data_IF_000952222042
#
_entry.id   IF_000952222042
#
_cell.length_a   1.000
_cell.length_b   1.000
_cell.length_c   1.000
_cell.angle_alpha   90.00
_cell.angle_beta   90.00
_cell.angle_gamma   90.00
#
_symmetry.space_group_name_H-M   'P 1'
#
loop_
_entity.id
_entity.type
_entity.pdbx_description
1 polymer ?
#
# COMPACT_ATOMS: atom_id res chain seq x y z
N UNK A 1 11.27 -4.62 27.54
CA UNK A 1 10.70 -3.52 26.63
C UNK A 1 12.28 -3.30 25.59
N UNK A 2 13.41 -2.89 25.71
CA UNK A 2 14.47 -2.85 25.40
C UNK A 2 14.29 -4.20 24.17
N UNK A 3 14.43 -5.40 24.91
CA UNK A 3 14.56 -6.77 23.76
C UNK A 3 13.69 -6.59 22.90
N UNK A 4 12.22 -5.93 22.95
CA UNK A 4 11.25 -6.08 21.51
C UNK A 4 11.42 -4.78 21.01
N UNK A 5 12.93 -3.61 21.02
CA UNK A 5 13.16 -3.04 20.42
C UNK A 5 12.60 -1.38 20.35
N UNK A 6 12.06 -1.23 21.71
CA UNK A 6 10.81 -0.55 22.37
C UNK A 6 11.87 0.79 23.21
N UNK A 7 11.96 1.85 22.95
CA UNK A 7 13.12 3.12 23.28
C UNK A 7 12.30 3.05 24.63
N UNK A 8 12.83 2.99 25.78
CA UNK A 8 12.49 3.29 27.47
C UNK A 8 13.57 4.40 27.72
N UNK A 9 12.14 5.03 28.58
CA UNK A 9 12.64 6.31 29.24
C UNK A 9 12.17 5.96 30.64
N UNK A 10 13.04 6.78 31.57
CA UNK A 10 12.73 6.98 32.99
C UNK A 10 12.62 8.13 33.51
N UNK A 11 11.74 7.93 34.41
CA UNK A 11 11.93 9.17 35.32
C UNK A 11 12.91 9.27 36.09
N UNK A 12 13.70 10.04 36.63
CA UNK A 12 14.63 9.88 37.42
C UNK A 12 14.37 10.00 38.92
N UNK A 13 14.92 8.92 39.36
CA UNK A 13 14.20 8.39 41.01
C UNK A 13 15.73 7.99 42.00
N UNK A 14 15.82 8.00 42.88
CA UNK A 14 16.67 7.79 43.62
C UNK A 14 16.49 5.85 43.34
N UNK A 15 15.69 5.42 43.03
CA UNK A 15 15.86 3.89 42.91
C UNK A 15 16.57 3.62 41.86
N UNK A 16 16.29 4.35 40.53
CA UNK A 16 16.48 4.14 38.99
C UNK A 16 18.22 4.82 38.93
N UNK A 17 19.20 5.38 39.44
CA UNK A 17 19.81 6.16 39.43
C UNK A 17 21.15 5.27 38.98
N UNK A 18 21.11 4.26 39.26
CA UNK A 18 21.92 3.56 37.95
C UNK A 18 22.15 2.38 37.34
N UNK A 19 20.71 2.99 36.13
CA UNK A 19 20.14 2.31 35.14
C UNK A 19 20.53 3.23 34.11
N UNK A 20 21.02 2.33 33.44
CA UNK A 20 22.03 2.47 32.24
C UNK A 20 20.64 2.95 30.97
N UNK A 21 19.35 3.37 31.27
CA UNK A 21 18.16 3.60 30.48
C UNK A 21 18.66 4.88 30.58
N UNK A 22 18.28 5.79 29.78
CA UNK A 22 17.93 7.17 29.09
C UNK A 22 16.92 7.57 30.49
N UNK A 23 17.14 8.75 30.71
CA UNK A 23 16.44 9.50 32.18
C UNK A 23 16.24 10.84 32.08
N UNK A 24 14.79 11.12 32.90
CA UNK A 24 14.50 12.74 32.46
C UNK A 24 14.32 12.69 33.53
N UNK A 25 14.55 14.09 33.99
CA UNK A 25 14.20 14.77 35.68
C UNK A 25 13.16 15.22 35.79
N UNK A 26 11.89 15.63 34.61
CA UNK A 26 10.73 16.49 34.39
C UNK A 26 9.82 15.96 33.61
N UNK A 27 8.60 16.27 33.41
CA UNK A 27 7.69 15.96 32.28
C UNK A 27 8.25 17.00 31.20
N UNK A 28 8.63 18.27 31.32
CA UNK A 28 8.85 19.03 30.27
C UNK A 28 10.50 18.53 29.92
N UNK A 29 11.48 17.62 30.25
CA UNK A 29 12.27 16.97 29.52
C UNK A 29 11.90 16.00 28.83
N UNK A 30 11.08 15.09 29.41
CA UNK A 30 10.12 13.73 29.07
C UNK A 30 9.73 14.58 27.30
N UNK A 31 8.52 15.42 27.58
CA UNK A 31 8.19 15.89 26.18
C UNK A 31 9.27 16.49 24.84
N UNK A 32 10.17 16.95 25.68
CA UNK A 32 11.39 17.48 24.88
C UNK A 32 11.87 16.41 24.05
N UNK A 33 12.20 15.28 25.06
CA UNK A 33 12.95 14.18 24.27
C UNK A 33 12.21 13.71 23.59
N UNK A 34 10.89 13.21 23.36
CA UNK A 34 10.00 12.62 22.87
C UNK A 34 9.69 13.75 21.53
N UNK A 35 9.50 14.80 21.55
CA UNK A 35 9.42 15.61 20.41
C UNK A 35 10.99 15.67 19.51
N UNK A 36 11.96 15.64 20.27
CA UNK A 36 13.54 15.61 19.49
C UNK A 36 13.68 13.91 19.10
N UNK A 37 12.77 12.94 19.46
CA UNK A 37 12.85 11.50 18.82
C UNK A 37 11.97 11.26 18.16
N UNK A 38 10.46 11.65 17.82
CA UNK A 38 9.62 11.79 16.99
C UNK A 38 9.85 10.90 15.54
N UNK A 39 10.15 9.87 15.67
CA UNK A 39 10.82 9.06 14.26
C UNK A 39 10.06 9.92 13.17
N UNK A 40 10.82 10.88 12.26
CA UNK A 40 10.24 11.27 10.59
C UNK A 40 9.50 10.42 10.02
N UNK A 41 8.00 11.07 9.45
CA UNK A 41 7.17 10.38 9.32
C UNK A 41 7.59 10.22 7.59
N UNK A 42 7.20 8.70 7.02
CA UNK A 42 7.91 8.17 5.70
C UNK A 42 7.38 9.04 5.02
N UNK A 43 7.51 9.57 3.82
CA UNK A 43 7.00 10.15 2.66
C UNK A 43 6.33 9.19 1.70
N UNK A 44 5.06 9.33 1.19
CA UNK A 44 4.57 8.18 0.81
C UNK A 44 2.98 8.67 -0.21
N UNK A 45 3.39 8.01 -1.10
CA UNK A 45 2.11 8.06 -2.32
C UNK A 45 1.36 6.87 -2.54
N UNK A 46 0.13 6.75 -1.99
CA UNK A 46 -1.13 5.65 -2.56
C UNK A 46 -1.63 5.69 -4.20
N UNK A 47 -0.98 4.59 -4.78
CA UNK A 47 -1.69 4.54 -6.47
C UNK A 47 -2.71 3.37 -6.05
N UNK A 48 -4.40 3.69 -6.42
CA UNK A 48 -5.32 2.38 -5.80
C UNK A 48 -6.11 2.53 -6.63
N UNK A 49 -6.87 1.36 -6.87
CA UNK A 49 -8.33 1.48 -7.68
C UNK A 49 -9.68 1.22 -6.87
N UNK A 50 -9.61 2.20 -6.43
CA UNK A 50 -10.37 1.63 -4.53
C UNK A 50 -11.69 1.50 -5.06
N UNK A 51 -12.18 1.42 -6.48
CA UNK A 51 -13.79 0.91 -6.38
C UNK A 51 -13.50 -0.33 -7.19
N UNK A 52 -12.48 -0.84 -7.89
CA UNK A 52 -12.49 -2.09 -8.58
C UNK A 52 -13.11 -3.06 -7.42
N UNK A 53 -12.59 -3.75 -6.40
CA UNK A 53 -12.92 -4.54 -5.60
C UNK A 53 -13.03 -3.86 -4.38
N UNK A 54 -13.15 -4.45 -3.04
CA UNK A 54 -13.58 -4.03 -1.90
C UNK A 54 -12.45 -3.98 -0.77
N UNK A 55 -11.15 -4.64 -1.15
CA UNK A 55 -9.96 -4.50 -0.38
C UNK A 55 -8.95 -3.18 -0.52
N UNK A 56 -8.97 -2.17 -1.52
CA UNK A 56 -8.84 -0.81 -1.68
C UNK A 56 -9.39 0.26 -0.89
N UNK A 57 -10.59 -0.32 -0.42
CA UNK A 57 -11.18 0.57 1.07
C UNK A 57 -10.44 0.27 2.03
N UNK A 58 -10.39 -0.88 2.30
CA UNK A 58 -10.02 -1.73 3.85
C UNK A 58 -8.68 -0.71 3.74
N UNK A 59 -7.26 -0.75 2.73
CA UNK A 59 -6.33 -0.34 2.63
C UNK A 59 -5.90 1.13 2.74
N UNK A 60 -6.73 2.02 2.19
CA UNK A 60 -6.93 3.55 2.03
C UNK A 60 -7.26 3.64 3.72
N UNK A 61 -8.51 2.94 4.04
CA UNK A 61 -8.91 3.38 5.65
C UNK A 61 -7.55 3.18 6.82
N UNK A 62 -6.96 2.00 6.12
CA UNK A 62 -5.97 1.60 6.84
C UNK A 62 -4.94 2.56 7.19
N UNK A 63 -4.18 3.13 5.95
CA UNK A 63 -3.06 3.87 5.70
C UNK A 63 -3.30 5.04 6.07
N UNK A 64 -4.77 5.73 5.74
CA UNK A 64 -5.38 6.86 6.70
C UNK A 64 -5.43 6.94 8.33
N UNK A 65 -5.62 5.87 8.44
CA UNK A 65 -6.03 5.91 10.23
C UNK A 65 -3.97 5.12 11.04
N UNK A 66 -3.22 5.18 10.36
CA UNK A 66 -1.35 5.26 10.43
C UNK A 66 -1.14 6.28 10.16
N UNK A 67 -1.85 7.71 9.84
CA UNK A 67 -1.12 8.76 9.80
C UNK A 67 -0.10 9.85 10.54
N UNK A 68 0.34 8.45 11.58
CA UNK A 68 0.81 8.88 12.64
C UNK A 68 2.12 8.66 12.18
N UNK A 69 2.44 7.58 11.80
CA UNK A 69 3.64 7.01 10.75
C UNK A 69 3.96 7.62 9.49
N UNK A 70 3.06 8.24 8.82
CA UNK A 70 3.16 8.51 7.83
C UNK A 70 2.82 10.07 6.86
N UNK A 71 3.45 10.57 6.26
CA UNK A 71 3.09 11.67 5.39
C UNK A 71 2.79 11.33 4.07
N UNK A 72 1.17 11.28 3.97
CA UNK A 72 0.31 10.69 2.74
C UNK A 72 0.65 12.01 2.49
N UNK A 73 1.59 12.02 1.14
CA UNK A 73 1.48 13.08 -0.16
C UNK A 73 0.52 13.53 -0.94
N UNK A 74 0.26 12.16 -1.58
CA UNK A 74 -1.12 12.17 -2.68
C UNK A 74 -1.46 10.66 -2.65
N UNK A 75 -2.79 10.85 -3.12
CA UNK A 75 -3.29 9.31 -3.49
C UNK A 75 -3.90 9.38 -4.89
N UNK A 76 -3.11 8.82 -5.89
CA UNK A 76 -3.35 8.58 -6.86
C UNK A 76 -4.29 7.34 -7.75
N UNK A 77 -5.28 7.54 -8.42
CA UNK A 77 -6.30 6.97 -9.12
C UNK A 77 -5.40 5.64 -10.29
N UNK A 78 -5.26 4.79 -9.84
CA UNK A 78 -5.34 3.67 -10.86
C UNK A 78 -5.89 3.36 -11.48
N UNK A 79 -5.85 3.23 -13.07
CA UNK A 79 -6.62 2.79 -14.29
C UNK A 79 -7.21 1.47 -13.60
N UNK A 80 -8.30 1.18 -13.66
CA UNK A 80 -8.91 0.17 -14.23
C UNK A 80 -9.85 -0.41 -15.10
N UNK A 81 -10.28 -1.39 -15.58
CA UNK A 81 -11.15 -1.93 -16.78
C UNK A 81 -12.02 -2.89 -15.99
N UNK A 82 -13.25 -3.22 -16.21
CA UNK A 82 -13.78 -4.75 -16.18
C UNK A 82 -14.87 -4.98 -16.80
N UNK A 83 -15.05 -5.75 -17.61
CA UNK A 83 -15.62 -6.69 -18.50
C UNK A 83 -16.77 -7.17 -18.35
N UNK A 84 -16.81 -7.44 -17.11
CA UNK A 84 -18.29 -8.26 -16.56
C UNK A 84 -19.15 -7.26 -15.98
N UNK A 85 -18.56 -6.45 -15.70
CA UNK A 85 -19.52 -4.79 -15.32
C UNK A 85 -19.13 -3.88 -16.26
N UNK A 86 -18.92 -3.93 -17.39
CA UNK A 86 -18.90 -3.11 -18.57
C UNK A 86 -17.90 -1.82 -18.21
N UNK A 87 -17.52 -1.71 -17.13
CA UNK A 87 -16.33 -0.63 -16.77
C UNK A 87 -15.04 -0.36 -17.19
N UNK A 88 -15.57 1.03 -18.51
CA UNK A 88 -14.18 0.94 -19.10
C UNK A 88 -13.23 2.02 -17.97
N UNK A 89 -11.88 2.13 -18.66
CA UNK A 89 -11.20 2.57 -17.80
C UNK A 89 -11.15 4.01 -17.15
N UNK A 90 -11.85 5.06 -18.15
CA UNK A 90 -12.76 6.27 -17.74
C UNK A 90 -13.54 6.35 -16.81
N UNK A 91 -14.55 5.31 -16.37
CA UNK A 91 -15.64 5.06 -15.51
C UNK A 91 -15.19 4.92 -14.34
N UNK A 92 -13.95 3.52 -14.38
CA UNK A 92 -13.42 3.44 -13.50
C UNK A 92 -12.44 4.19 -12.41
N UNK A 93 -11.56 5.13 -13.71
CA UNK A 93 -11.11 6.63 -12.86
C UNK A 93 -12.06 7.01 -11.72
N UNK A 94 -13.43 7.45 -12.81
CA UNK A 94 -14.25 8.38 -11.99
C UNK A 94 -15.13 7.52 -10.89
N UNK A 95 -15.26 6.29 -10.43
CA UNK A 95 -15.29 5.80 -9.71
C UNK A 95 -14.37 5.44 -8.57
N UNK A 96 -13.51 5.36 -8.60
CA UNK A 96 -12.35 5.55 -7.52
C UNK A 96 -12.34 6.23 -7.06
N UNK A 97 -12.13 7.36 -7.61
CA UNK A 97 -11.86 9.00 -7.19
C UNK A 97 -13.03 9.58 -6.24
N UNK A 98 -13.86 9.18 -6.62
CA UNK A 98 -15.13 8.89 -5.95
C UNK A 98 -15.10 8.75 -4.68
N UNK A 99 -15.19 7.59 -4.76
CA UNK A 99 -14.97 6.17 -3.68
C UNK A 99 -13.75 6.66 -3.09
N UNK A 100 -12.59 7.14 -3.05
CA UNK A 100 -11.40 7.84 -2.35
C UNK A 100 -11.89 9.16 -1.33
N UNK A 101 -12.46 10.07 -2.39
CA UNK A 101 -12.95 11.09 -1.45
C UNK A 101 -13.88 11.13 -0.70
N UNK A 102 -14.90 9.69 -0.64
CA UNK A 102 -15.94 9.64 0.14
C UNK A 102 -15.27 8.99 1.32
N UNK A 103 -14.50 8.22 1.54
CA UNK A 103 -13.91 7.20 2.36
C UNK A 103 -13.10 8.35 3.12
N UNK A 104 -11.86 9.36 2.63
CA UNK A 104 -11.75 10.26 3.08
C UNK A 104 -12.27 11.22 3.76
N UNK A 105 -13.61 11.84 3.36
CA UNK A 105 -14.47 12.78 4.46
C UNK A 105 -15.13 11.89 5.47
N UNK A 106 -15.08 10.55 5.47
CA UNK A 106 -15.49 10.33 7.01
C UNK A 106 -14.28 9.67 7.75
N UNK A 107 -13.18 9.66 7.10
CA UNK A 107 -12.20 9.80 8.17
C UNK A 107 -11.21 11.24 8.85
N UNK A 108 -12.07 12.13 8.24
CA UNK A 108 -11.72 13.80 8.47
C UNK A 108 -10.20 13.50 7.51
N UNK A 109 -9.72 13.35 6.73
CA UNK A 109 -9.05 12.95 5.77
C UNK A 109 -9.25 14.58 4.84
N UNK A 110 -7.70 15.25 5.13
CA UNK A 110 -7.80 16.98 3.65
C UNK A 110 -7.30 16.50 3.21
N UNK A 111 -8.27 16.61 1.59
CA UNK A 111 -7.98 15.89 0.22
C UNK A 111 -7.16 17.26 -0.64
N UNK A 112 -7.61 18.06 -0.31
CA UNK A 112 -7.40 19.22 -1.06
C UNK A 112 -5.59 19.28 -1.60
N UNK A 113 -5.29 19.34 -2.90
CA UNK A 113 -3.91 19.01 -3.80
C UNK A 113 -3.72 17.22 -2.96
N UNK A 114 -4.01 16.52 -2.71
CA UNK A 114 -3.80 15.25 -2.22
C UNK A 114 -4.50 13.98 -2.89
N UNK A 115 -5.76 14.20 -3.90
CA UNK A 115 -5.94 13.11 -4.63
C UNK A 115 -6.39 13.60 -6.40
N UNK A 116 -5.47 12.61 -6.75
CA UNK A 116 -5.06 13.03 -8.05
C UNK A 116 -5.51 12.16 -9.31
N UNK A 117 -6.35 12.30 -9.94
CA UNK A 117 -6.82 11.38 -11.23
C UNK A 117 -5.74 11.04 -12.19
N UNK A 118 -5.72 9.58 -12.46
CA UNK A 118 -4.67 8.81 -13.10
C UNK A 118 -4.73 8.44 -14.84
N UNK A 119 -3.86 7.74 -14.89
CA UNK A 119 -4.61 7.07 -16.95
C UNK A 119 -5.20 6.65 -17.54
N UNK A 120 -6.02 7.32 -18.42
CA UNK A 120 -7.33 7.06 -18.63
C UNK A 120 -7.14 5.68 -19.75
N UNK A 121 -6.00 4.99 -20.19
CA UNK A 121 -6.57 3.75 -20.58
C UNK A 121 -4.55 3.47 -20.10
N UNK A 122 -4.61 2.09 -20.40
CA UNK A 122 -2.94 1.44 -20.71
C UNK A 122 -2.07 1.50 -21.12
N UNK A 123 -0.98 1.72 -20.74
CA UNK A 123 0.71 1.68 -21.94
C UNK A 123 0.10 0.62 -22.84
N UNK A 124 0.08 -0.92 -22.84
CA UNK A 124 -0.05 -1.91 -23.26
C UNK A 124 -1.31 -1.46 -24.76
N UNK A 125 -2.11 -0.54 -24.04
CA UNK A 125 -2.98 0.23 -25.77
C UNK A 125 -2.25 1.35 -26.37
N UNK A 126 -1.25 1.37 -26.32
CA UNK A 126 -0.44 2.87 -26.53
C UNK A 126 -0.91 4.22 -25.94
N UNK A 127 -1.77 4.15 -24.29
CA UNK A 127 -1.41 5.06 -23.68
C UNK A 127 0.09 5.87 -22.93
N UNK A 128 0.44 6.87 -23.19
CA UNK A 128 1.79 7.53 -23.26
C UNK A 128 1.50 8.81 -22.84
N UNK A 129 0.39 9.89 -22.34
CA UNK A 129 0.45 10.39 -21.94
C UNK A 129 0.50 10.94 -20.50
N UNK A 130 0.99 12.18 -19.74
CA UNK A 130 0.95 12.91 -18.76
C UNK A 130 -0.15 13.12 -17.93
N UNK A 131 -0.51 13.08 -16.75
CA UNK A 131 -1.72 13.11 -16.50
C UNK A 131 -1.49 13.60 -14.97
N UNK A 132 -2.28 14.09 -14.14
CA UNK A 132 -2.40 14.75 -12.50
C UNK A 132 -1.55 13.86 -11.67
N UNK A 133 -2.21 12.80 -12.15
CA UNK A 133 -0.96 11.18 -11.01
C UNK A 133 0.38 11.46 -11.22
N UNK A 134 0.57 10.91 -12.83
CA UNK A 134 1.84 11.36 -13.13
C UNK A 134 2.83 12.21 -12.86
N UNK A 135 1.84 13.52 -13.05
CA UNK A 135 2.55 14.81 -13.06
C UNK A 135 2.97 15.32 -11.17
N UNK A 136 1.62 14.80 -10.51
CA UNK A 136 2.19 14.76 -8.86
C UNK A 136 3.16 13.49 -8.49
N UNK A 137 3.33 12.28 -9.03
CA UNK A 137 4.05 11.51 -8.47
C UNK A 137 5.87 12.18 -8.85
N UNK A 138 5.96 13.07 -10.25
CA UNK A 138 6.93 13.25 -10.49
C UNK A 138 7.54 14.59 -9.88
N UNK A 139 6.87 15.41 -9.41
CA UNK A 139 6.92 16.49 -8.55
C UNK A 139 7.33 15.99 -7.06
N UNK A 140 6.94 15.20 -6.17
CA UNK A 140 7.00 14.66 -4.96
C UNK A 140 8.38 13.73 -5.15
N UNK A 141 8.56 12.76 -5.75
CA UNK A 141 9.71 12.40 -6.06
C UNK A 141 11.00 13.22 -6.25
N UNK A 142 10.73 14.53 -6.84
CA UNK A 142 12.02 15.43 -7.05
C UNK A 142 11.85 16.32 -6.18
N UNK A 143 11.19 16.52 -5.45
CA UNK A 143 11.27 17.26 -4.07
C UNK A 143 11.74 16.37 -2.60
N UNK A 144 11.80 15.55 -2.47
CA UNK A 144 11.80 14.94 -1.24
C UNK A 144 13.39 13.89 -1.58
N UNK A 145 13.99 13.85 -0.97
CA UNK A 145 15.22 12.93 -0.83
C UNK A 145 15.14 11.39 -0.80
N UNK A 146 13.65 11.21 -0.53
CA UNK A 146 13.16 9.09 -0.55
C UNK A 146 11.85 9.65 -0.85
N UNK A 147 10.83 8.59 -1.44
CA UNK A 147 9.52 8.78 -1.40
C UNK A 147 9.13 6.80 -1.53
N UNK A 148 8.38 6.96 -0.63
CA UNK A 148 7.57 5.17 -0.87
C UNK A 148 6.52 5.52 -2.23
N UNK A 149 6.40 4.77 -3.13
CA UNK A 149 4.82 4.28 -3.50
C UNK A 149 4.48 3.44 -3.29
N UNK A 150 3.14 3.18 -2.62
CA UNK A 150 2.39 1.81 -2.73
C UNK A 150 1.42 1.58 -3.78
N UNK A 151 1.84 1.02 -4.30
CA UNK A 151 0.91 0.55 -5.52
C UNK A 151 -0.29 -0.88 -5.38
N UNK A 152 -1.25 -0.70 -5.56
CA UNK A 152 -2.68 -1.24 -4.77
C UNK A 152 -3.47 -1.62 -6.19
N UNK A 153 -3.05 -1.27 -7.31
CA UNK A 153 -3.66 -1.03 -8.62
C UNK A 153 -2.57 -1.55 -9.75
N UNK A 154 -3.34 -1.61 -11.03
CA UNK A 154 -2.47 -1.76 -12.08
C UNK A 154 -1.39 -0.33 -12.60
N UNK A 155 0.14 -1.22 -12.52
CA UNK A 155 1.31 -0.33 -11.81
C UNK A 155 1.22 1.35 -13.17
N UNK A 156 0.29 1.21 -13.77
CA UNK A 156 0.30 2.31 -14.80
C UNK A 156 1.17 3.67 -15.11
N UNK A 157 0.53 4.24 -13.77
CA UNK A 157 0.81 5.72 -13.45
C UNK A 157 2.31 5.63 -12.59
N UNK A 158 2.83 4.63 -11.84
CA UNK A 158 4.12 4.78 -11.78
C UNK A 158 4.94 4.40 -12.95
N UNK A 159 4.60 3.48 -14.10
CA UNK A 159 5.43 3.32 -15.25
C UNK A 159 5.66 4.53 -16.21
N UNK A 160 4.65 5.27 -16.19
CA UNK A 160 4.29 6.95 -17.13
C UNK A 160 5.47 7.27 -16.24
N UNK A 161 5.13 7.33 -14.63
CA UNK A 161 6.21 8.57 -14.21
C UNK A 161 7.64 8.34 -14.24
N UNK A 162 8.24 7.27 -14.24
CA UNK A 162 9.15 6.50 -14.56
C UNK A 162 9.65 6.76 -15.84
N UNK A 163 9.00 6.54 -16.57
CA UNK A 163 9.04 7.27 -18.51
C UNK A 163 9.16 8.57 -18.26
N UNK A 164 8.29 9.14 -18.09
CA UNK A 164 8.91 10.84 -18.48
C UNK A 164 9.67 11.03 -17.74
N UNK A 165 10.26 10.71 -16.65
CA UNK A 165 11.26 11.52 -15.78
C UNK A 165 11.99 10.06 -15.04
N UNK A 166 13.17 9.74 -15.72
CA UNK A 166 14.03 8.58 -15.26
C UNK A 166 14.52 9.35 -14.32
N UNK A 167 14.64 10.39 -13.82
CA UNK A 167 15.70 10.87 -12.56
C UNK A 167 14.77 10.29 -11.22
N UNK A 168 13.73 9.80 -10.86
CA UNK A 168 13.07 9.65 -9.72
C UNK A 168 13.39 8.19 -9.65
N UNK A 169 13.82 7.23 -10.36
CA UNK A 169 14.40 6.21 -10.44
C UNK A 169 14.94 5.77 -8.69
N UNK A 170 16.10 6.80 -8.67
CA UNK A 170 16.80 6.88 -7.44
C UNK A 170 16.27 7.73 -6.03
N UNK A 171 15.16 7.85 -6.59
CA UNK A 171 14.39 8.66 -5.31
C UNK A 171 13.31 7.94 -4.96
N UNK A 172 12.51 7.06 -5.65
CA UNK A 172 11.88 6.66 -5.12
C UNK A 172 11.69 4.76 -4.62
N UNK A 173 11.17 4.05 -3.84
CA UNK A 173 11.20 2.97 -3.23
C UNK A 173 9.62 2.38 -3.69
N UNK A 174 9.44 1.30 -4.55
CA UNK A 174 8.25 0.98 -5.01
C UNK A 174 7.50 -0.60 -3.70
N UNK A 175 6.55 -0.39 -3.54
CA UNK A 175 5.86 -1.74 -2.54
C UNK A 175 4.87 -2.00 -3.94
N UNK A 176 4.61 -2.91 -4.30
CA UNK A 176 3.78 -3.42 -5.04
C UNK A 176 3.02 -4.62 -4.72
N UNK A 177 1.63 -4.35 -4.74
CA UNK A 177 0.70 -5.84 -5.10
C UNK A 177 0.72 -6.19 -6.26
N UNK A 178 1.08 -6.97 -6.79
CA UNK A 178 0.55 -7.36 -8.32
C UNK A 178 1.85 -8.93 -8.36
N UNK A 179 1.56 -9.67 -9.37
CA UNK A 179 1.83 -10.74 -9.96
C UNK A 179 2.32 -11.55 -8.69
N UNK A 180 2.29 -12.83 -9.32
CA UNK A 180 2.68 -14.11 -8.32
C UNK A 180 4.02 -14.48 -7.99
N UNK A 181 4.39 -15.37 -7.27
CA UNK A 181 5.27 -15.86 -6.65
C UNK A 181 6.33 -16.18 -7.64
N UNK A 182 7.61 -16.19 -7.72
CA UNK A 182 8.46 -16.84 -8.77
C UNK A 182 8.28 -17.86 -9.01
N UNK A 183 7.92 -19.03 -10.02
CA UNK A 183 7.58 -20.40 -9.88
C UNK A 183 6.13 -20.52 -10.46
N UNK A 184 5.46 -19.35 -10.27
CA UNK A 184 4.00 -19.72 -10.31
C UNK A 184 3.83 -19.87 -12.36
N UNK A 185 2.89 -20.44 -12.51
CA UNK A 185 2.97 -20.74 -13.90
C UNK A 185 2.88 -19.19 -14.64
N UNK A 186 2.16 -18.44 -14.17
CA UNK A 186 1.45 -17.01 -14.70
C UNK A 186 1.59 -15.93 -13.74
N UNK A 187 1.66 -14.82 -14.44
CA UNK A 187 1.15 -13.62 -13.20
C UNK A 187 -0.21 -12.91 -14.16
N UNK A 188 -1.26 -13.78 -14.30
CA UNK A 188 -1.99 -13.26 -14.74
C UNK A 188 -3.36 -12.81 -13.47
N UNK A 189 -2.60 -12.43 -12.59
CA UNK A 189 -3.42 -11.49 -11.74
C UNK A 189 -3.92 -10.13 -12.27
N UNK A 190 -4.96 -10.09 -11.13
CA UNK A 190 -5.74 -8.89 -11.90
C UNK A 190 -4.80 -7.42 -11.90
N UNK A 191 -3.55 -7.10 -11.55
CA UNK A 191 -2.83 -5.57 -10.97
C UNK A 191 -2.27 -5.91 -12.15
N UNK A 192 -1.27 -7.05 -12.10
CA UNK A 192 0.04 -7.12 -13.28
C UNK A 192 -1.37 -7.75 -15.22
N UNK A 193 -2.17 -8.14 -15.34
CA UNK A 193 -2.41 -8.27 -15.82
C UNK A 193 -3.41 -7.47 -16.80
N UNK A 194 -3.88 -6.45 -16.07
CA UNK A 194 -4.12 -5.14 -16.49
C UNK A 194 -3.00 -4.18 -17.49
N UNK A 195 -1.80 -4.21 -17.09
CA UNK A 195 -0.87 -3.60 -17.94
C UNK A 195 0.43 -3.92 -17.92
N UNK A 196 0.45 -4.78 -18.79
CA UNK A 196 2.27 -5.64 -18.69
C UNK A 196 3.29 -5.03 -19.41
N UNK A 197 2.66 -4.34 -20.19
CA UNK A 197 4.28 -3.36 -20.43
C UNK A 197 4.38 -2.24 -19.94
N UNK A 198 3.63 -1.86 -18.14
CA UNK A 198 4.21 -0.76 -18.08
C UNK A 198 4.69 -1.49 -16.86
N UNK A 199 4.42 -3.22 -16.38
CA UNK A 199 5.51 -4.21 -15.67
C UNK A 199 7.07 -4.31 -16.57
N UNK A 200 6.91 -4.48 -17.77
CA UNK A 200 8.00 -4.28 -17.98
C UNK A 200 8.97 -2.93 -17.98
N UNK A 201 8.68 -2.02 -17.64
CA UNK A 201 8.85 -0.74 -17.90
C UNK A 201 9.84 -0.86 -16.49
N UNK A 202 8.69 -0.55 -15.65
CA UNK A 202 9.31 -0.48 -14.62
C UNK A 202 10.25 -1.89 -13.79
N UNK A 203 10.35 -3.19 -14.20
CA UNK A 203 11.01 -4.28 -13.78
C UNK A 203 12.63 -3.57 -14.67
N UNK A 204 12.65 -2.94 -15.97
CA UNK A 204 13.80 -2.89 -16.70
C UNK A 204 14.54 -1.15 -16.04
N UNK A 205 13.86 -0.79 -15.08
CA UNK A 205 14.24 0.51 -14.59
C UNK A 205 14.94 1.14 -13.75
N UNK A 206 15.36 -0.31 -13.15
CA UNK A 206 16.65 -0.70 -11.86
C UNK A 206 16.06 0.03 -10.43
N UNK A 207 14.60 0.80 -10.32
CA UNK A 207 13.46 1.13 -9.29
C UNK A 207 13.54 0.32 -8.13
N UNK A 208 14.05 0.47 -7.13
CA UNK A 208 14.05 -0.57 -5.63
C UNK A 208 12.56 -0.69 -5.95
N UNK A 209 12.23 -1.85 -5.89
CA UNK A 209 10.66 -2.54 -6.24
C UNK A 209 10.73 -3.95 -5.03
N UNK A 210 10.14 -4.06 -4.10
CA UNK A 210 9.59 -5.04 -3.47
C UNK A 210 8.10 -5.04 -4.11
N UNK A 211 7.84 -7.07 -4.23
CA UNK A 211 6.65 -7.79 -4.66
C UNK A 211 6.21 -8.22 -3.32
N UNK A 212 4.85 -7.78 -3.34
CA UNK A 212 3.90 -8.72 -2.28
C UNK A 212 3.10 -9.84 -3.44
N UNK A 213 3.49 -10.94 -3.78
CA UNK A 213 2.70 -11.98 -4.94
C UNK A 213 1.77 -12.35 -3.77
N UNK A 214 0.64 -12.26 -4.96
CA UNK A 214 -0.72 -12.63 -4.90
C UNK A 214 -1.11 -14.07 -4.36
N UNK A 215 -1.08 -15.06 -5.11
CA UNK A 215 -1.19 -16.31 -4.62
C UNK A 215 -0.30 -16.79 -3.67
N UNK A 216 -0.57 -17.52 -3.23
CA UNK A 216 0.39 -18.38 -2.09
C UNK A 216 0.92 -17.40 -0.90
N UNK A 217 1.17 -16.07 -0.78
CA UNK A 217 1.30 -15.22 0.02
C UNK A 217 0.54 -14.63 0.18
N UNK A 218 -0.04 -13.63 -0.33
CA UNK A 218 -0.90 -12.62 0.27
C UNK A 218 -2.27 -13.48 0.09
N UNK A 219 -2.69 -14.02 -1.02
CA UNK A 219 -3.82 -15.00 -0.48
C UNK A 219 -4.26 -15.65 1.31
N UNK A 220 -3.18 -15.52 1.88
CA UNK A 220 -3.18 -16.04 3.45
C UNK A 220 -4.15 -15.01 4.15
N UNK A 221 -4.27 -13.42 3.55
CA UNK A 221 -5.18 -12.74 4.19
C UNK A 221 -6.57 -12.97 4.39
N UNK A 222 -7.24 -14.45 3.85
CA UNK A 222 -8.31 -14.48 3.38
C UNK A 222 -9.29 -14.53 4.98
N UNK A 223 -10.55 -13.84 5.23
CA UNK A 223 -10.92 -13.83 6.65
C UNK A 223 -12.72 -13.79 5.96
N UNK A 224 -13.35 -14.10 7.07
CA UNK A 224 -14.92 -14.32 6.79
C UNK A 224 -15.60 -13.12 7.72
N UNK A 225 -16.76 -13.49 7.19
CA UNK A 225 -17.38 -11.74 7.30
C UNK A 225 -18.32 -11.93 8.55
N UNK A 226 -18.51 -13.08 9.25
CA UNK A 226 -18.19 -13.10 11.14
C UNK A 226 -17.22 -12.69 12.26
N UNK A 227 -15.99 -12.92 10.98
CA UNK A 227 -15.05 -12.57 11.80
C UNK A 227 -14.93 -10.84 11.79
N UNK A 228 -15.32 -10.19 10.98
CA UNK A 228 -14.77 -8.63 10.31
C UNK A 228 -16.50 -7.87 11.47
N UNK A 229 -17.62 -8.74 11.59
CA UNK A 229 -18.51 -7.75 11.88
C UNK A 229 -18.04 -8.03 13.76
N UNK A 230 -17.81 -8.91 14.54
CA UNK A 230 -17.00 -9.16 15.86
C UNK A 230 -16.25 -7.75 15.96
N UNK A 231 -15.01 -6.96 15.17
CA UNK A 231 -14.34 -6.56 15.22
C UNK A 231 -14.54 -5.12 15.10
N UNK A 232 -15.65 -5.08 13.80
CA UNK A 232 -15.49 -3.39 13.62
C UNK A 232 -17.71 -3.30 13.32
N UNK A 233 -18.37 -4.04 13.69
CA UNK A 233 -19.97 -3.76 13.52
C UNK A 233 -19.99 -2.88 14.42
N UNK A 234 -20.61 -1.90 13.77
CA UNK A 234 -21.43 -0.52 14.78
C UNK A 234 -20.12 0.26 15.11
N UNK A 235 -18.87 0.36 15.07
CA UNK A 235 -17.97 0.49 15.19
C UNK A 235 -18.01 2.36 14.74
N UNK A 236 -18.12 2.44 13.52
CA UNK A 236 -18.19 3.84 12.94
C UNK A 236 -19.32 3.39 11.48
N UNK A 237 -19.54 4.53 10.77
CA UNK A 237 -20.34 4.54 9.44
C UNK A 237 -19.20 3.66 8.46
N UNK A 238 -17.97 4.00 8.85
CA UNK A 238 -16.87 3.55 7.45
C UNK A 238 -17.33 1.83 7.96
N UNK A 239 -17.03 1.69 8.86
CA UNK A 239 -16.89 0.10 9.35
C UNK A 239 -17.90 -0.68 9.07
N UNK A 240 -19.22 0.56 9.14
CA UNK A 240 -20.28 -0.66 8.68
C UNK A 240 -19.95 -1.08 7.07
N UNK A 241 -19.91 0.54 6.48
CA UNK A 241 -19.51 0.05 5.05
C UNK A 241 -18.76 -0.96 4.77
N UNK A 242 -17.71 -0.62 4.92
CA UNK A 242 -16.60 -2.10 4.81
C UNK A 242 -17.13 -3.36 5.10
N UNK A 243 -17.60 -3.39 5.81
CA UNK A 243 -18.44 -5.17 5.95
C UNK A 243 -19.66 -5.09 4.89
N UNK A 244 -20.23 -4.34 4.79
CA UNK A 244 -21.26 -4.19 3.75
C UNK A 244 -20.79 -4.46 2.18
N UNK A 245 -19.31 -3.80 1.84
CA UNK A 245 -18.78 -3.69 0.60
C UNK A 245 -18.03 -5.37 0.91
N UNK A 246 -17.43 -5.53 1.55
CA UNK A 246 -16.88 -7.13 1.74
C UNK A 246 -18.20 -8.13 1.55
N UNK A 247 -19.32 -8.12 2.17
CA UNK A 247 -20.30 -9.08 1.78
C UNK A 247 -20.66 -9.17 0.65
N UNK A 248 -20.86 -7.67 -0.14
CA UNK A 248 -21.80 -7.39 -1.11
C UNK A 248 -21.05 -6.30 -1.91
N UNK A 249 -20.09 -6.33 -2.90
CA UNK A 249 -18.93 -5.45 -3.42
C UNK A 249 -20.17 -4.94 -5.17
N UNK A 250 -21.45 -5.81 -5.02
CA UNK A 250 -22.02 -5.29 -5.97
C UNK A 250 -21.29 -6.39 -7.53
N UNK A 251 -20.21 -6.85 -7.35
CA UNK A 251 -19.85 -7.98 -8.68
C UNK A 251 -19.82 -9.37 -8.35
N UNK A 252 -18.86 -9.58 -6.77
CA UNK A 252 -18.77 -10.99 -6.79
C UNK A 252 -20.58 -11.45 -6.20
N UNK A 253 -21.45 -10.95 -6.20
CA UNK A 253 -22.42 -11.14 -5.55
C UNK A 253 -22.00 -11.45 -3.68
N UNK A 254 -22.75 -11.94 -3.28
CA UNK A 254 -22.76 -11.90 -1.07
C UNK A 254 -21.74 -13.26 -1.57
N UNK A 255 -20.63 -12.85 -0.45
CA UNK A 255 -19.93 -13.60 -0.47
C UNK A 255 -19.51 -13.77 1.49
N UNK A 256 -19.28 -14.87 2.02
CA UNK A 256 -19.20 -14.98 3.33
C UNK A 256 -17.89 -14.93 3.77
N UNK A 257 -16.66 -15.01 2.29
CA UNK A 257 -15.54 -14.98 2.60
C UNK A 257 -14.62 -14.59 1.78
N UNK A 258 -14.06 -13.85 2.09
CA UNK A 258 -12.32 -12.94 0.96
C UNK A 258 -11.70 -12.60 1.48
N UNK A 259 -10.13 -12.77 0.54
CA UNK A 259 -9.17 -12.23 1.11
C UNK A 259 -9.21 -10.43 0.60
N UNK A 260 -8.19 -9.94 1.50
CA UNK A 260 -8.30 -8.33 1.82
C UNK A 260 -7.24 -8.22 1.29
N UNK A 261 -6.61 -8.35 0.16
CA UNK A 261 -5.14 -8.08 -0.87
C UNK A 261 -4.41 -6.97 0.17
N UNK A 262 -5.03 -5.63 -0.46
CA UNK A 262 -4.32 -4.34 -0.46
C UNK A 262 -4.18 -3.95 0.82
N UNK A 263 -4.56 -4.28 1.99
CA UNK A 263 -3.90 -4.30 3.09
C UNK A 263 -2.64 -4.95 3.44
N UNK A 264 -2.08 -5.66 3.06
CA UNK A 264 -0.85 -6.28 2.84
C UNK A 264 0.43 -5.32 2.56
N UNK A 265 -0.05 -4.48 1.16
CA UNK A 265 1.09 -3.60 1.18
C UNK A 265 1.22 -2.31 2.49
N UNK A 266 0.10 -1.82 2.81
CA UNK A 266 0.10 -0.96 4.16
C UNK A 266 1.02 -1.74 5.08
N UNK A 267 0.47 -3.20 5.76
CA UNK A 267 1.05 -3.64 6.89
C UNK A 267 2.48 -3.88 6.76
N UNK A 268 2.95 -3.90 5.71
CA UNK A 268 4.65 -4.21 5.12
C UNK A 268 5.13 -2.68 5.63
N UNK A 269 4.56 -1.71 4.87
CA UNK A 269 5.43 -0.06 4.95
C UNK A 269 5.08 0.22 6.93
N UNK A 270 4.09 -0.34 7.75
CA UNK A 270 3.79 -0.31 9.35
C UNK A 270 5.00 -1.52 9.95
N UNK A 271 5.03 -2.26 9.48
CA UNK A 271 6.11 -3.57 10.17
C UNK A 271 6.62 -4.33 9.06
N UNK A 272 7.96 -4.31 8.92
CA UNK A 272 8.79 -5.57 7.85
C UNK A 272 8.91 -6.24 8.60
N UNK A 273 8.34 -6.63 9.76
CA UNK A 273 9.03 -7.46 10.81
C UNK A 273 7.76 -8.59 11.02
N UNK A 274 6.58 -8.50 10.40
CA UNK A 274 5.30 -9.33 10.08
C UNK A 274 5.45 -10.28 8.45
N UNK A 275 6.69 -9.96 8.01
CA UNK A 275 6.81 -10.86 6.41
C UNK A 275 8.35 -11.17 6.68
N UNK A 276 8.64 -12.18 6.11
CA UNK A 276 10.14 -13.38 5.39
C UNK A 276 10.28 -12.40 3.70
N UNK A 277 11.09 -11.69 3.59
CA UNK A 277 11.32 -11.49 1.99
C UNK A 277 12.73 -12.36 1.73
N UNK A 278 12.91 -12.29 0.30
CA UNK A 278 13.63 -12.80 -0.42
C UNK A 278 14.29 -12.01 -1.51
N UNK A 279 15.28 -11.06 -1.91
CA UNK A 279 16.05 -10.74 -3.28
C UNK A 279 16.48 -11.39 -4.18
N UNK A 280 15.61 -11.43 -5.16
CA UNK A 280 16.11 -12.82 -6.33
C UNK A 280 16.87 -11.66 -7.69
N UNK A 281 17.20 -11.51 -8.69
CA UNK A 281 17.70 -11.37 -9.65
C UNK A 281 16.10 -10.77 -10.84
N UNK A 282 16.11 -9.75 -10.82
CA UNK A 282 14.73 -8.74 -11.67
C UNK A 282 14.63 -10.09 -12.43
N UNK A 283 13.39 -10.72 -12.78
CA UNK A 283 13.25 -11.51 -14.23
C UNK A 283 12.77 -10.89 -15.05
N UNK A 284 12.58 -11.16 -16.27
CA UNK A 284 11.87 -10.90 -17.40
C UNK A 284 10.78 -11.60 -17.81
N UNK A 285 9.90 -10.64 -18.29
CA UNK A 285 8.33 -11.52 -18.22
C UNK A 285 8.73 -11.98 -19.91
N UNK A 286 8.02 -12.76 -20.01
CA UNK A 286 7.57 -14.28 -21.12
C UNK A 286 6.27 -13.58 -21.59
N UNK A 287 6.16 -13.62 -22.67
CA UNK A 287 4.74 -13.74 -23.56
C UNK A 287 3.28 -14.20 -22.83
N UNK A 288 3.59 -15.03 -22.24
CA UNK A 288 2.54 -15.69 -21.23
C UNK A 288 2.79 -15.07 -20.00
N UNK A 289 3.64 -14.42 -19.63
CA UNK A 289 3.80 -13.62 -17.85
C UNK A 289 4.35 -14.22 -17.33
N UNK A 290 5.00 -15.20 -17.61
CA UNK A 290 5.91 -16.08 -16.27
C UNK A 290 7.09 -15.39 -16.12
N UNK A 291 7.73 -15.40 -15.24
CA UNK A 291 9.25 -14.88 -14.66
C UNK A 291 9.72 -15.74 -15.46
N UNK A 292 10.62 -15.21 -16.41
CA UNK A 292 12.34 -15.56 -15.82
C UNK A 292 13.58 -15.15 -15.27
N UNK A 293 13.76 -16.16 -14.73
CA UNK A 293 14.85 -15.49 -13.92
C UNK A 293 16.11 -15.57 -14.45
N UNK A 294 17.04 -14.46 -14.74
CA UNK A 294 18.04 -14.46 -15.13
C UNK A 294 19.42 -13.93 -14.22
N UNK A 295 20.33 -14.62 -14.10
CA UNK A 295 21.16 -13.82 -12.61
C UNK A 295 21.88 -12.83 -12.87
N UNK A 296 22.41 -12.02 -14.30
CA UNK A 296 22.52 -10.75 -14.73
C UNK A 296 21.80 -9.77 -14.09
N UNK A 297 20.88 -9.08 -13.97
CA UNK A 297 19.93 -8.40 -13.45
C UNK A 297 20.00 -7.69 -12.11
N UNK A 298 19.53 -6.59 -12.19
CA UNK A 298 19.63 -5.87 -10.55
C UNK A 298 18.54 -6.60 -9.81
N UNK A 299 18.74 -6.49 -8.77
CA UNK A 299 18.20 -7.62 -7.56
C UNK A 299 16.43 -6.61 -7.52
N UNK A 300 15.19 -7.05 -6.71
CA UNK A 300 14.32 -7.11 -6.51
C UNK A 300 14.03 -7.70 -4.96
N UNK A 301 13.07 -7.26 -4.38
CA UNK A 301 12.86 -8.25 -3.18
C UNK A 301 11.21 -8.59 -3.40
N UNK A 302 10.83 -9.87 -3.47
CA UNK A 302 9.69 -10.95 -3.27
C UNK A 302 9.64 -10.92 -1.84
N UNK A 303 8.27 -10.20 -0.68
CA UNK A 303 7.53 -11.17 -0.08
C UNK A 303 7.69 -12.82 -0.40
N UNK A 304 8.12 -13.58 1.03
CA UNK A 304 7.70 -14.81 0.82
C UNK A 304 7.14 -15.64 1.93
N UNK A 305 6.56 -14.77 2.99
CA UNK A 305 5.81 -15.09 3.90
C UNK A 305 4.75 -14.05 4.25
N UNK A 306 3.72 -13.90 5.41
CA UNK A 306 3.17 -13.26 6.18
C UNK A 306 3.14 -13.92 7.41
N UNK A 307 3.07 -12.73 8.33
CA UNK A 307 2.34 -13.14 9.52
C UNK A 307 0.61 -12.47 9.60
N UNK A 308 -0.31 -13.34 9.20
CA UNK A 308 -1.77 -12.70 8.95
C UNK A 308 -2.21 -12.04 10.49
N UNK A 309 -2.07 -13.28 11.61
CA UNK A 309 -2.53 -13.05 12.80
C UNK A 309 -2.23 -10.83 13.42
N UNK A 310 -0.68 -11.16 13.12
CA UNK A 310 -0.46 -9.50 13.50
C UNK A 310 -1.31 -8.25 13.01
N UNK A 311 -1.20 -8.72 11.17
CA UNK A 311 -1.49 -8.12 10.25
C UNK A 311 -3.12 -7.74 10.51
N UNK A 312 -3.93 -8.76 10.81
CA UNK A 312 -5.53 -8.06 11.14
C UNK A 312 -5.56 -7.41 12.37
N UNK A 313 -4.72 -7.95 13.77
CA UNK A 313 -4.90 -7.42 14.99
C UNK A 313 -4.76 -5.67 14.75
N UNK A 314 -3.21 -5.76 14.19
CA UNK A 314 -3.29 -3.96 13.98
C UNK A 314 -4.18 -3.51 13.47
N UNK A 315 -4.79 -3.90 11.96
CA UNK A 315 -6.16 -3.11 11.61
C UNK A 315 -7.07 -3.25 11.71
N UNK A 316 -7.82 -4.24 13.08
CA UNK A 316 -8.97 -4.09 13.77
C UNK A 316 -8.78 -2.96 14.56
N UNK A 317 -7.77 -3.29 15.45
CA UNK A 317 -7.41 -2.11 16.46
C UNK A 317 -7.29 -0.71 15.75
N UNK A 318 -6.53 -0.10 14.56
CA UNK A 318 -6.82 0.98 14.35
C UNK A 318 -8.29 1.55 13.72
N UNK A 319 -8.79 0.24 13.06
CA UNK A 319 -10.67 0.36 12.30
C UNK A 319 -11.35 0.63 13.55
N UNK A 320 -11.36 -0.15 14.55
CA UNK A 320 -12.11 -0.23 15.24
C UNK A 320 -11.82 1.10 16.74
N UNK A 321 -10.82 1.82 16.62
CA UNK A 321 -10.82 3.03 17.68
C UNK A 321 -11.93 3.77 17.37
N UNK A 322 -12.84 4.34 17.94
CA UNK A 322 -13.57 5.04 18.01
C UNK A 322 -12.42 6.92 18.59
N UNK A 323 -12.35 7.69 17.47
CA UNK A 323 -10.76 8.51 17.53
C UNK A 323 -12.18 9.93 16.85
#
# INVERSE_FOLDING_TARGET
CIENGITTILMDTPYNKYSNIQRVKSWKEFYRYVSNHKKDKINLILDTDTYNECDDQFALSYLIKSKDLFNIEAITVAPYSHTKRDVKVKDGQELSYNEILKICNWLNFDTDNKVFKGSMDYIQNGYDEKNDAVNKIIEIALKNNKTYILGIGAITNIALAIKKEPKIVNKIEIIWLGGNEPGYKDNLEYNFRQDVEAVKIVFESKVKLTILPCRNIVSELRIDINTLKKYLENKSKLCNYLIERFYNDGYHGIQETRVIWDIAVIAYMINKNWFETKQISCPNIRTDTSYEVTDNRHNITFVTKLNRNKIYEDLFNKLGEQR
#
